data_IF_430547859171
#
_entry.id   IF_430547859171
#
_cell.length_a   1.000
_cell.length_b   1.000
_cell.length_c   1.000
_cell.angle_alpha   90.00
_cell.angle_beta   90.00
_cell.angle_gamma   90.00
#
_symmetry.space_group_name_H-M   'P 1'
#
loop_
_entity.id
_entity.type
_entity.pdbx_description
1 polymer ?
#
# COMPACT_ATOMS: atom_id res chain seq x y z
N UNK A 1 10.66 4.80 -40.11
CA UNK A 1 10.80 4.71 -39.06
C UNK A 1 12.03 3.74 -38.77
N UNK A 2 12.86 4.70 -37.81
CA UNK A 2 13.57 2.90 -37.47
C UNK A 2 12.95 1.65 -36.36
N UNK A 3 13.38 0.76 -36.31
CA UNK A 3 13.03 0.12 -35.66
C UNK A 3 13.73 0.46 -34.12
N UNK A 4 12.81 0.17 -32.68
CA UNK A 4 13.47 0.57 -31.16
C UNK A 4 13.99 -0.48 -31.17
N UNK A 5 15.25 -0.50 -30.86
CA UNK A 5 15.91 -1.40 -30.34
C UNK A 5 15.07 -2.20 -28.92
N UNK A 6 15.27 -3.65 -28.94
CA UNK A 6 14.67 -4.43 -27.77
C UNK A 6 16.21 -3.64 -26.64
N UNK A 7 15.54 -2.80 -25.82
CA UNK A 7 16.83 -2.90 -24.43
C UNK A 7 17.23 -3.66 -23.75
N UNK A 8 18.60 -3.99 -23.50
CA UNK A 8 18.64 -5.46 -22.50
C UNK A 8 18.53 -5.54 -21.64
N UNK A 9 17.49 -4.92 -21.18
CA UNK A 9 16.86 -5.23 -19.76
C UNK A 9 15.42 -5.87 -19.84
N UNK A 10 14.43 -5.63 -20.51
CA UNK A 10 13.15 -6.11 -21.08
C UNK A 10 13.09 -7.76 -21.01
N UNK A 11 14.02 -7.92 -22.34
CA UNK A 11 14.06 -9.78 -22.86
C UNK A 11 15.15 -10.43 -21.72
N UNK A 12 15.55 -9.67 -20.43
CA UNK A 12 16.75 -10.35 -19.35
C UNK A 12 15.58 -10.32 -18.17
N UNK A 13 15.06 -9.62 -17.88
CA UNK A 13 13.76 -9.45 -16.70
C UNK A 13 12.99 -10.05 -16.92
N UNK A 14 11.63 -10.57 -18.37
CA UNK A 14 11.10 -11.46 -18.13
C UNK A 14 11.79 -13.10 -17.97
N UNK A 15 13.12 -12.98 -18.39
CA UNK A 15 13.29 -14.27 -18.00
C UNK A 15 13.64 -14.75 -16.41
N UNK A 16 14.71 -13.57 -16.21
CA UNK A 16 14.65 -13.94 -14.26
C UNK A 16 12.80 -13.80 -13.69
N UNK A 17 12.25 -13.26 -14.03
CA UNK A 17 10.81 -13.37 -13.58
C UNK A 17 10.11 -14.49 -13.94
N UNK A 18 10.18 -15.56 -15.18
CA UNK A 18 10.27 -16.71 -15.49
C UNK A 18 10.74 -17.83 -14.17
N UNK A 19 12.10 -18.00 -13.80
CA UNK A 19 12.89 -18.68 -13.54
C UNK A 19 12.16 -18.52 -11.77
N UNK A 20 12.28 -17.24 -11.54
CA UNK A 20 11.60 -17.30 -9.92
C UNK A 20 9.64 -17.74 -9.75
N UNK A 21 9.26 -17.53 -10.99
CA UNK A 21 7.80 -18.01 -10.79
C UNK A 21 7.85 -19.78 -11.00
N UNK A 22 9.03 -20.06 -11.82
CA UNK A 22 9.11 -22.11 -11.92
C UNK A 22 9.55 -22.35 -10.96
N UNK A 23 10.42 -21.54 -9.80
CA UNK A 23 11.07 -21.57 -8.56
C UNK A 23 9.78 -21.59 -7.62
N UNK A 24 9.04 -20.47 -7.52
CA UNK A 24 7.66 -20.73 -6.70
C UNK A 24 6.92 -21.58 -6.74
N UNK A 25 6.23 -22.00 -8.01
CA UNK A 25 5.53 -22.91 -8.80
C UNK A 25 6.09 -24.25 -8.27
N UNK A 26 7.01 -24.61 -8.19
CA UNK A 26 8.01 -25.97 -7.85
C UNK A 26 8.20 -25.78 -6.14
N UNK A 27 7.90 -24.84 -5.75
CA UNK A 27 8.26 -25.20 -4.47
C UNK A 27 7.27 -25.34 -3.58
N UNK A 28 6.88 -26.91 -2.76
CA UNK A 28 6.12 -27.44 -2.26
C UNK A 28 4.95 -26.40 -1.68
N UNK A 29 3.93 -26.16 -1.02
CA UNK A 29 3.00 -25.79 -0.23
C UNK A 29 3.04 -26.69 1.01
N UNK A 30 3.26 -27.85 0.92
CA UNK A 30 3.47 -29.27 2.04
C UNK A 30 5.38 -28.54 2.75
N UNK A 31 5.75 -27.19 2.79
CA UNK A 31 6.84 -27.12 3.14
C UNK A 31 6.03 -26.70 4.78
N UNK A 32 5.33 -27.45 5.13
CA UNK A 32 4.60 -27.06 7.12
C UNK A 32 5.88 -27.16 7.73
N UNK A 33 5.16 -26.38 8.53
CA UNK A 33 5.76 -26.22 9.84
C UNK A 33 6.17 -27.83 11.08
N UNK A 34 7.40 -27.72 11.41
CA UNK A 34 8.02 -28.80 11.43
C UNK A 34 7.23 -29.55 12.64
N UNK A 35 6.90 -30.52 12.77
CA UNK A 35 5.94 -31.78 13.58
C UNK A 35 5.22 -30.91 14.37
N UNK A 36 4.35 -30.48 15.22
CA UNK A 36 3.59 -30.12 15.89
C UNK A 36 2.37 -31.32 16.05
N UNK A 37 2.06 -31.77 17.29
CA UNK A 37 1.35 -32.76 17.63
C UNK A 37 0.07 -32.57 17.39
N UNK A 38 -0.67 -33.45 16.84
CA UNK A 38 -1.96 -33.25 16.44
C UNK A 38 -3.35 -32.74 17.75
N UNK A 39 -3.66 -31.19 17.12
CA UNK A 39 -4.68 -30.73 17.88
C UNK A 39 -5.94 -30.92 17.22
N UNK A 40 -6.62 -31.85 17.98
CA UNK A 40 -7.36 -32.43 17.58
C UNK A 40 -8.82 -31.14 17.57
N UNK A 41 -9.21 -31.00 16.47
CA UNK A 41 -10.61 -30.31 16.31
C UNK A 41 -10.54 -28.94 16.31
N UNK A 42 -10.76 -28.13 14.78
CA UNK A 42 -11.05 -27.08 14.47
C UNK A 42 -11.70 -26.92 12.81
N UNK A 43 -12.39 -27.79 12.54
CA UNK A 43 -13.41 -27.61 11.41
C UNK A 43 -14.44 -26.51 11.71
N UNK A 44 -14.43 -26.29 10.32
CA UNK A 44 -14.80 -24.35 10.55
C UNK A 44 -16.44 -24.42 10.77
N UNK A 45 -16.89 -22.88 11.28
CA UNK A 45 -18.20 -22.77 11.42
C UNK A 45 -18.42 -21.81 10.27
N UNK A 46 -19.15 -22.36 9.59
CA UNK A 46 -20.16 -21.48 8.80
C UNK A 46 -21.05 -21.52 9.33
N UNK A 47 -21.95 -21.35 8.74
CA UNK A 47 -23.69 -20.58 9.75
C UNK A 47 -24.69 -21.84 9.15
N UNK A 48 -25.60 -22.02 10.51
CA UNK A 48 -27.14 -22.27 10.25
C UNK A 48 -27.76 -23.33 9.84
N UNK A 49 -27.98 -23.76 10.56
CA UNK A 49 -29.35 -25.54 10.22
C UNK A 49 -29.39 -25.91 11.95
N UNK A 50 -31.36 -26.85 11.72
CA UNK A 50 -31.12 -27.06 13.19
C UNK A 50 -31.49 -28.27 13.56
N UNK A 51 -32.10 -28.78 14.78
CA UNK A 51 -32.38 -30.20 15.74
C UNK A 51 -31.03 -30.79 16.66
N UNK A 52 -31.41 -30.69 17.67
CA UNK A 52 -32.14 -31.79 18.43
C UNK A 52 -31.87 -33.27 17.96
N UNK A 53 -31.78 -34.08 18.68
CA UNK A 53 -31.27 -34.80 20.38
C UNK A 53 -31.23 -36.05 20.77
N UNK A 54 -30.56 -36.56 21.88
CA UNK A 54 -30.66 -36.43 23.36
C UNK A 54 -29.50 -37.26 24.02
N UNK A 55 -29.26 -37.60 25.05
CA UNK A 55 -28.50 -38.82 25.86
C UNK A 55 -27.49 -38.98 25.61
N UNK A 56 -26.55 -38.75 26.17
CA UNK A 56 -26.18 -38.62 28.03
C UNK A 56 -25.90 -40.60 28.23
N UNK A 57 -24.63 -40.94 28.41
CA UNK A 57 -24.24 -41.61 29.62
C UNK A 57 -22.57 -41.73 29.81
N UNK A 58 -22.41 -42.72 31.14
CA UNK A 58 -21.11 -42.14 31.91
C UNK A 58 -19.94 -43.02 31.39
N UNK A 59 -18.92 -42.99 31.50
CA UNK A 59 -17.65 -42.97 32.32
C UNK A 59 -17.81 -44.24 33.22
N UNK A 60 -16.93 -45.55 33.05
CA UNK A 60 -15.73 -45.25 33.81
C UNK A 60 -14.20 -45.87 33.32
N UNK A 61 -12.92 -45.87 33.75
CA UNK A 61 -12.36 -45.57 34.95
C UNK A 61 -10.54 -45.00 34.34
N UNK A 62 -9.96 -45.90 34.72
CA UNK A 62 -8.51 -45.32 34.82
C UNK A 62 -7.24 -45.91 34.92
N UNK A 63 -6.14 -45.59 34.19
CA UNK A 63 -4.86 -46.10 34.94
C UNK A 63 -3.80 -45.25 34.06
N UNK A 64 -3.27 -44.46 35.27
CA UNK A 64 -2.10 -44.63 35.43
C UNK A 64 -0.79 -45.18 36.26
N UNK A 65 0.58 -46.09 35.54
CA UNK A 65 1.86 -44.63 35.70
C UNK A 65 3.06 -44.64 34.84
N UNK A 66 3.60 -43.39 35.20
CA UNK A 66 4.98 -43.49 34.97
C UNK A 66 5.99 -43.69 34.35
N UNK A 67 6.93 -42.93 33.56
CA UNK A 67 7.87 -43.44 32.51
C UNK A 67 9.26 -42.25 32.21
N UNK A 68 9.94 -41.96 33.30
CA UNK A 68 10.64 -40.86 32.96
C UNK A 68 11.95 -41.17 32.88
N UNK A 69 12.58 -40.86 31.64
CA UNK A 69 14.43 -40.38 31.77
C UNK A 69 14.26 -39.44 30.46
N UNK A 70 15.37 -38.21 31.18
CA UNK A 70 16.23 -37.18 30.48
C UNK A 70 15.29 -36.70 28.68
N UNK A 71 16.08 -35.46 28.94
CA UNK A 71 16.13 -34.58 29.61
C UNK A 71 16.05 -32.80 28.89
N UNK A 72 16.28 -32.21 29.62
CA UNK A 72 16.74 -30.68 29.03
C UNK A 72 16.58 -29.42 28.22
N UNK A 73 14.96 -29.12 29.03
CA UNK A 73 14.48 -28.29 27.81
C UNK A 73 13.90 -27.47 28.01
N UNK A 74 13.75 -26.68 29.56
CA UNK A 74 12.27 -26.87 29.62
C UNK A 74 12.00 -25.08 29.44
N UNK A 75 10.69 -24.91 29.09
CA UNK A 75 9.71 -23.78 29.33
C UNK A 75 10.01 -22.49 28.87
N UNK A 76 10.62 -21.88 27.82
CA UNK A 76 10.33 -20.91 27.32
C UNK A 76 9.26 -20.87 26.27
N UNK A 77 8.50 -19.52 26.03
CA UNK A 77 7.50 -19.34 24.90
C UNK A 77 8.06 -18.91 23.56
N UNK A 78 7.52 -18.77 22.81
CA UNK A 78 7.98 -18.39 21.57
C UNK A 78 8.11 -17.20 21.38
N UNK A 79 7.68 -16.30 22.37
CA UNK A 79 7.82 -14.68 22.19
C UNK A 79 9.36 -14.54 23.22
N UNK A 80 9.95 -15.20 24.39
CA UNK A 80 10.86 -15.39 24.96
C UNK A 80 11.95 -16.04 24.20
N UNK A 81 11.92 -16.89 23.47
CA UNK A 81 13.12 -17.63 22.15
C UNK A 81 13.15 -16.32 21.28
N UNK A 82 12.21 -15.37 20.62
CA UNK A 82 12.23 -14.81 19.93
C UNK A 82 12.74 -13.53 20.75
N UNK A 83 12.59 -13.08 21.84
CA UNK A 83 13.37 -12.11 22.21
C UNK A 83 14.97 -12.46 22.49
N UNK A 84 15.31 -13.57 23.06
CA UNK A 84 16.49 -14.36 22.78
C UNK A 84 17.60 -13.87 21.65
N UNK A 85 16.91 -14.06 20.92
CA UNK A 85 17.33 -13.81 19.39
C UNK A 85 17.98 -12.30 19.15
N UNK A 86 17.67 -11.53 19.70
CA UNK A 86 17.54 -9.92 19.66
C UNK A 86 18.71 -9.25 20.67
N UNK A 87 18.42 -10.10 21.88
CA UNK A 87 18.54 -9.26 23.13
C UNK A 87 20.12 -9.34 23.36
N UNK A 88 21.32 -10.54 22.50
CA UNK A 88 22.16 -10.31 22.40
C UNK A 88 23.12 -9.70 21.00
N UNK A 89 22.21 -8.88 20.45
CA UNK A 89 23.09 -8.17 19.10
C UNK A 89 23.99 -7.21 19.21
N UNK A 90 25.14 -7.37 18.16
CA UNK A 90 26.02 -6.09 19.22
C UNK A 90 25.68 -4.68 19.27
N UNK A 91 24.77 -4.51 18.12
CA UNK A 91 24.14 -3.20 17.76
C UNK A 91 22.56 -3.39 17.78
N UNK A 92 22.25 -2.73 18.88
CA UNK A 92 20.90 -2.48 18.76
C UNK A 92 20.86 -1.30 18.27
N UNK A 93 21.14 -1.10 17.49
CA UNK A 93 20.81 0.11 16.16
C UNK A 93 19.02 0.90 16.63
N UNK A 94 19.28 1.91 17.15
CA UNK A 94 17.79 2.47 17.39
C UNK A 94 16.58 2.70 16.23
N UNK A 95 16.01 1.67 16.18
CA UNK A 95 14.89 1.96 15.27
C UNK A 95 14.57 3.18 15.01
N UNK A 96 13.60 3.53 13.50
CA UNK A 96 12.49 4.47 13.10
C UNK A 96 11.59 4.44 14.27
N UNK A 97 11.42 3.66 15.28
CA UNK A 97 10.00 3.63 16.19
C UNK A 97 10.95 4.03 17.72
N UNK A 98 12.12 3.79 17.96
CA UNK A 98 12.64 3.96 19.19
C UNK A 98 13.24 5.29 19.25
N UNK A 99 12.35 6.02 19.11
CA UNK A 99 12.39 7.86 19.85
C UNK A 99 11.96 8.09 21.32
N UNK A 100 12.89 8.45 22.36
CA UNK A 100 12.14 8.84 23.07
C UNK A 100 11.93 10.46 23.25
N UNK A 101 10.91 10.94 23.30
CA UNK A 101 10.84 12.88 24.23
C UNK A 101 11.98 13.58 24.80
N UNK A 102 12.75 14.27 24.43
CA UNK A 102 13.58 14.88 25.22
C UNK A 102 13.21 15.20 26.74
N UNK A 103 13.83 15.17 27.44
CA UNK A 103 13.64 15.54 29.00
C UNK A 103 14.06 16.71 29.20
N UNK A 104 13.69 17.34 28.55
CA UNK A 104 13.80 19.02 29.00
C UNK A 104 12.19 19.93 29.70
N UNK A 105 12.44 20.99 29.90
CA UNK A 105 11.13 21.65 29.74
C UNK A 105 11.00 21.95 28.21
N UNK A 106 9.69 21.61 27.80
CA UNK A 106 8.97 21.86 26.69
C UNK A 106 8.55 23.24 26.63
N UNK A 107 9.40 24.62 25.82
CA UNK A 107 8.76 25.68 26.21
C UNK A 107 7.27 25.47 25.36
N UNK A 108 6.53 25.22 26.24
CA UNK A 108 5.24 25.42 25.95
C UNK A 108 4.30 26.39 24.51
N UNK A 109 5.56 27.29 23.65
CA UNK A 109 4.95 27.61 22.29
C UNK A 109 4.66 26.87 21.41
N UNK A 110 3.90 25.43 21.54
CA UNK A 110 3.47 24.07 20.76
C UNK A 110 3.42 24.96 19.81
N UNK A 111 3.73 24.01 18.27
CA UNK A 111 3.30 24.75 16.74
C UNK A 111 2.38 25.19 16.81
N UNK A 112 1.66 26.62 16.00
CA UNK A 112 0.62 26.96 16.28
C UNK A 112 1.08 27.06 14.64
N UNK A 113 -0.07 26.03 13.59
CA UNK A 113 0.40 26.99 12.15
C UNK A 113 -0.46 27.76 11.80
N UNK A 114 -0.14 28.92 10.62
CA UNK A 114 -0.87 29.73 10.55
C UNK A 114 -2.03 30.09 10.14
N UNK A 115 -2.81 30.80 9.95
CA UNK A 115 -3.88 31.03 9.74
C UNK A 115 -4.07 31.05 8.68
N UNK A 116 -4.61 29.58 7.75
CA UNK A 116 -4.47 29.35 6.05
C UNK A 116 -5.52 30.43 5.70
N UNK A 117 -4.66 30.68 4.21
CA UNK A 117 -5.00 32.03 3.33
C UNK A 117 -6.46 31.74 2.63
N UNK A 118 -7.13 32.27 3.09
CA UNK A 118 -8.80 32.68 3.12
C UNK A 118 -9.01 31.87 1.65
N UNK A 119 -9.67 30.89 1.19
CA UNK A 119 -10.14 29.83 0.46
C UNK A 119 -10.95 31.11 -0.55
N UNK A 120 -10.35 31.77 -0.76
CA UNK A 120 -11.50 32.64 -1.86
C UNK A 120 -10.88 33.09 -3.04
N UNK A 121 -11.07 32.47 -3.87
CA UNK A 121 -10.93 32.82 -5.16
C UNK A 121 -9.96 32.68 -5.51
N UNK A 122 -9.24 31.25 -6.12
CA UNK A 122 -8.24 30.94 -7.27
C UNK A 122 -7.83 32.24 -8.40
N UNK A 123 -6.53 32.22 -8.59
CA UNK A 123 -6.60 33.26 -9.82
C UNK A 123 -7.48 32.94 -11.07
N UNK A 124 -8.36 33.98 -11.74
CA UNK A 124 -9.28 33.79 -12.62
C UNK A 124 -9.05 33.26 -13.85
N UNK A 125 -7.74 33.64 -14.08
CA UNK A 125 -7.15 33.75 -15.48
C UNK A 125 -6.96 32.38 -15.67
N UNK A 126 -6.12 31.53 -14.34
CA UNK A 126 -5.92 30.04 -14.52
C UNK A 126 -7.20 29.24 -14.35
N UNK A 127 -8.47 29.32 -13.51
CA UNK A 127 -9.99 29.06 -13.70
C UNK A 127 -10.24 29.19 -15.04
N UNK A 128 -9.91 30.38 -15.74
CA UNK A 128 -10.23 30.68 -17.42
C UNK A 128 -9.67 29.87 -18.36
N UNK A 129 -8.30 29.20 -18.02
CA UNK A 129 -7.62 28.55 -18.73
C UNK A 129 -7.61 26.82 -18.63
N UNK A 130 -8.20 26.71 -17.16
CA UNK A 130 -8.79 24.76 -17.20
C UNK A 130 -10.33 24.88 -17.80
N UNK A 131 -10.89 25.95 -17.79
CA UNK A 131 -12.27 25.89 -18.46
C UNK A 131 -11.88 25.66 -20.52
N UNK A 132 -10.89 26.14 -20.34
CA UNK A 132 -10.25 26.44 -22.14
C UNK A 132 -9.54 25.14 -21.83
N UNK A 133 -8.64 24.64 -21.31
CA UNK A 133 -7.76 23.09 -21.25
C UNK A 133 -9.07 22.08 -21.41
N UNK A 134 -9.92 22.07 -20.29
CA UNK A 134 -10.94 20.90 -20.36
C UNK A 134 -11.86 20.98 -20.65
N UNK A 135 -12.83 22.19 -20.73
CA UNK A 135 -13.98 22.37 -21.43
C UNK A 135 -13.76 22.01 -23.61
N UNK A 136 -12.44 22.75 -23.82
CA UNK A 136 -12.37 22.73 -25.40
C UNK A 136 -12.62 21.62 -25.59
N UNK A 137 -11.89 20.26 -25.40
CA UNK A 137 -12.26 18.98 -25.80
C UNK A 137 -13.60 18.30 -25.70
N UNK A 138 -14.29 18.52 -24.41
CA UNK A 138 -15.32 18.07 -23.99
C UNK A 138 -16.21 18.91 -25.29
N UNK A 139 -16.36 19.98 -25.23
CA UNK A 139 -16.72 20.97 -26.58
C UNK A 139 -16.92 20.55 -27.62
N UNK A 140 -15.83 19.54 -28.00
CA UNK A 140 -15.27 19.30 -29.25
C UNK A 140 -16.03 17.62 -29.50
N UNK A 141 -15.96 17.54 -28.35
CA UNK A 141 -17.28 15.82 -28.33
C UNK A 141 -18.84 16.55 -28.42
N UNK A 142 -19.01 17.88 -27.64
CA UNK A 142 -20.26 17.77 -28.01
C UNK A 142 -20.54 18.16 -29.20
N UNK A 143 -19.85 18.79 -29.95
CA UNK A 143 -20.09 19.01 -31.49
C UNK A 143 -20.41 17.85 -32.33
N UNK A 144 -19.03 16.80 -31.96
CA UNK A 144 -19.21 15.47 -32.70
C UNK A 144 -20.31 14.61 -32.63
N UNK A 145 -21.59 14.72 -31.39
CA UNK A 145 -22.72 14.14 -31.05
C UNK A 145 -23.70 15.03 -31.43
N UNK A 146 -23.86 16.29 -31.26
CA UNK A 146 -25.17 16.87 -31.26
C UNK A 146 -25.13 17.71 -32.59
N UNK A 147 -24.02 18.19 -33.15
CA UNK A 147 -23.96 19.56 -33.73
C UNK A 147 -22.71 19.11 -35.25
N UNK A 148 -22.72 17.80 -35.50
CA UNK A 148 -22.07 17.45 -36.67
C UNK A 148 -21.34 18.42 -37.88
N UNK A 149 -22.15 19.23 -37.82
CA UNK A 149 -22.35 20.46 -39.21
C UNK A 149 -21.83 21.45 -38.78
N UNK A 150 -21.27 21.09 -37.82
CA UNK A 150 -20.48 22.84 -36.82
C UNK A 150 -19.64 23.18 -37.72
N UNK A 151 -19.76 24.66 -38.27
CA UNK A 151 -19.25 25.78 -39.15
C UNK A 151 -17.33 25.17 -38.63
N UNK A 152 -16.41 25.16 -39.36
CA UNK A 152 -15.17 25.26 -39.09
C UNK A 152 -14.36 26.61 -38.62
N UNK A 153 -15.06 27.17 -38.72
CA UNK A 153 -14.86 28.85 -37.94
C UNK A 153 -14.84 28.75 -36.20
N UNK A 154 -16.24 27.57 -36.08
CA UNK A 154 -16.45 27.16 -35.08
C UNK A 154 -15.20 26.61 -33.92
N UNK A 155 -15.04 25.01 -34.94
CA UNK A 155 -14.53 23.84 -34.20
C UNK A 155 -13.01 24.59 -34.35
N UNK A 156 -12.50 25.34 -35.26
CA UNK A 156 -11.31 26.36 -35.24
C UNK A 156 -11.07 26.71 -33.82
N UNK A 157 -11.98 27.84 -33.87
CA UNK A 157 -12.72 28.78 -32.02
C UNK A 157 -12.06 28.12 -31.01
N UNK A 158 -12.99 26.41 -30.87
CA UNK A 158 -12.88 25.69 -29.69
C UNK A 158 -11.42 25.33 -29.19
N UNK A 159 -10.79 24.94 -30.89
CA UNK A 159 -9.49 24.43 -30.67
C UNK A 159 -8.43 25.15 -29.83
N UNK A 160 -8.56 26.55 -30.67
CA UNK A 160 -7.85 27.71 -30.25
C UNK A 160 -7.91 28.21 -29.04
N UNK A 161 -9.24 28.21 -28.35
CA UNK A 161 -9.03 27.65 -26.87
C UNK A 161 -8.55 26.48 -26.13
N UNK A 162 -9.05 25.74 -26.32
CA UNK A 162 -7.96 24.83 -26.01
C UNK A 162 -6.81 24.91 -25.85
N UNK A 163 -5.87 25.37 -27.12
CA UNK A 163 -4.26 25.28 -26.92
C UNK A 163 -3.96 26.36 -25.92
N UNK A 164 -4.33 27.84 -26.04
CA UNK A 164 -4.96 28.99 -25.33
C UNK A 164 -4.41 28.47 -23.97
N UNK A 165 -5.56 27.75 -23.34
CA UNK A 165 -5.84 27.35 -22.04
C UNK A 165 -4.41 26.69 -21.78
N UNK A 166 -4.52 25.93 -22.37
CA UNK A 166 -3.30 24.15 -22.31
C UNK A 166 -1.91 25.59 -22.55
N UNK A 167 -1.73 26.16 -23.32
CA UNK A 167 -0.49 26.50 -23.08
C UNK A 167 -0.15 27.74 -21.86
N UNK A 168 -0.91 28.52 -21.61
CA UNK A 168 -1.23 29.22 -20.44
C UNK A 168 -0.89 28.34 -18.82
N UNK A 169 -1.34 27.01 -18.71
CA UNK A 169 -1.34 25.71 -17.84
C UNK A 169 0.27 25.90 -17.67
N UNK A 170 0.63 25.21 -18.90
CA UNK A 170 2.13 24.89 -19.00
C UNK A 170 3.26 26.11 -18.91
N UNK A 171 2.76 27.45 -18.56
CA UNK A 171 3.47 28.43 -18.41
C UNK A 171 3.26 28.62 -16.94
N UNK A 172 2.44 28.23 -16.19
CA UNK A 172 2.11 28.18 -14.24
C UNK A 172 2.78 27.08 -13.61
N UNK A 173 3.40 25.57 -14.68
CA UNK A 173 3.94 25.06 -13.80
C UNK A 173 4.88 25.01 -12.83
N UNK A 174 5.47 24.83 -11.65
CA UNK A 174 6.05 24.74 -11.25
C UNK A 174 7.59 24.64 -11.84
N UNK A 175 9.15 25.38 -11.75
CA UNK A 175 10.25 24.77 -12.42
C UNK A 175 11.00 24.42 -11.59
N UNK A 176 11.11 24.50 -9.95
CA UNK A 176 11.93 23.74 -9.23
C UNK A 176 10.58 22.80 -8.48
N UNK A 177 11.14 21.62 -8.44
CA UNK A 177 10.78 20.69 -7.31
C UNK A 177 11.82 20.68 -6.46
N UNK A 178 11.60 20.47 -5.01
CA UNK A 178 12.67 20.65 -3.58
C UNK A 178 13.04 19.21 -4.30
N UNK A 179 13.99 18.39 -4.05
CA UNK A 179 14.40 17.01 -3.81
C UNK A 179 15.34 16.79 -2.29
N UNK A 180 14.72 17.77 -1.54
CA UNK A 180 15.36 17.73 0.32
C UNK A 180 14.13 17.67 1.01
N UNK A 181 13.28 18.78 0.65
CA UNK A 181 11.44 18.93 1.13
C UNK A 181 10.78 17.59 1.04
N UNK A 182 10.64 16.49 2.24
CA UNK A 182 9.95 15.45 1.69
C UNK A 182 8.54 15.63 2.70
N UNK A 183 8.65 17.36 3.18
CA UNK A 183 7.23 17.31 3.93
C UNK A 183 6.98 17.07 5.41
N UNK A 184 8.21 16.63 5.84
CA UNK A 184 8.54 15.89 7.45
C UNK A 184 9.44 16.74 8.22
N UNK A 185 9.22 17.94 8.90
CA UNK A 185 9.53 18.70 9.75
C UNK A 185 9.28 17.66 11.21
N UNK A 186 10.06 17.74 12.33
CA UNK A 186 10.18 16.94 13.68
C UNK A 186 10.40 17.68 14.94
#
# INVERSE_FOLDING_TARGET
>A
MGPRGQEPNESTDDAVWQDLVARLEGTPADSGPPDVPPAQGASPVTAKGPHQDEAARRRPEAAEPLGETGAGGAGLTDRERADAIFRNQPFRSTGPRDYSPPDGPEDDEGFVPEEPPPLGTGDPLTVLAWIGAAGGPILLLLFAMFWRDAPLAATLGVLALFLAGAGYLVTKLPKHRDIGDDGAEV
#
